data_IF_182491387663
#
_entry.id   IF_182491387663
#
_cell.length_a   1.000
_cell.length_b   1.000
_cell.length_c   1.000
_cell.angle_alpha   90.00
_cell.angle_beta   90.00
_cell.angle_gamma   90.00
#
_symmetry.space_group_name_H-M   'P 1'
#
loop_
_entity.id
_entity.type
_entity.pdbx_description
1 polymer ?
#
# COMPACT_ATOMS: atom_id res chain seq x y z
N UNK A 1 -24.40 -50.68 -24.11
CA UNK A 1 -22.80 -50.51 -24.58
C UNK A 1 -23.18 -49.10 -25.60
N UNK A 2 -24.00 -49.02 -26.28
CA UNK A 2 -24.43 -47.78 -26.90
C UNK A 2 -23.98 -46.20 -26.64
N UNK A 3 -25.12 -46.26 -25.29
CA UNK A 3 -25.23 -44.80 -24.86
C UNK A 3 -23.89 -44.62 -24.00
N UNK A 4 -23.26 -45.93 -23.86
CA UNK A 4 -21.42 -45.54 -23.05
C UNK A 4 -20.87 -45.16 -24.01
N UNK A 5 -21.02 -45.70 -25.50
CA UNK A 5 -19.52 -44.71 -26.49
C UNK A 5 -20.43 -43.57 -26.91
N UNK A 6 -21.65 -43.16 -26.19
CA UNK A 6 -21.86 -41.90 -26.31
C UNK A 6 -21.35 -40.78 -25.96
N UNK A 7 -21.59 -41.19 -24.59
CA UNK A 7 -20.99 -40.55 -23.14
C UNK A 7 -19.36 -40.10 -23.58
N UNK A 8 -18.88 -41.38 -23.93
CA UNK A 8 -17.43 -41.36 -24.58
C UNK A 8 -17.27 -40.23 -25.75
N UNK A 9 -18.08 -40.44 -26.47
CA UNK A 9 -17.86 -39.13 -27.80
C UNK A 9 -18.26 -38.08 -27.17
N UNK A 10 -19.11 -37.53 -26.11
CA UNK A 10 -19.60 -36.39 -25.78
C UNK A 10 -18.20 -35.77 -24.85
N UNK A 11 -17.96 -36.91 -24.03
CA UNK A 11 -16.52 -35.96 -23.42
C UNK A 11 -15.34 -36.06 -24.05
N UNK A 12 -15.00 -36.81 -25.41
CA UNK A 12 -14.28 -36.33 -26.21
C UNK A 12 -13.89 -35.24 -27.14
N UNK A 13 -15.17 -34.92 -27.38
CA UNK A 13 -15.67 -33.45 -28.05
C UNK A 13 -15.15 -32.65 -27.16
N UNK A 14 -15.79 -32.63 -25.72
CA UNK A 14 -15.47 -31.44 -24.71
C UNK A 14 -14.19 -31.44 -24.21
N UNK A 15 -13.55 -32.80 -24.88
CA UNK A 15 -12.27 -32.34 -24.15
C UNK A 15 -11.05 -32.03 -25.39
N UNK A 16 -11.59 -32.36 -26.69
CA UNK A 16 -10.36 -32.57 -27.47
C UNK A 16 -10.55 -31.18 -28.60
N UNK A 17 -11.68 -30.59 -28.39
CA UNK A 17 -12.06 -29.56 -28.90
C UNK A 17 -12.40 -28.10 -28.30
N UNK A 18 -11.63 -28.29 -27.30
CA UNK A 18 -11.49 -26.89 -26.09
C UNK A 18 -10.63 -25.88 -27.22
N UNK A 19 -10.48 -24.55 -27.66
CA UNK A 19 -10.19 -23.89 -27.14
C UNK A 19 -9.24 -23.09 -25.98
N UNK A 20 -8.00 -22.77 -26.40
CA UNK A 20 -7.06 -22.23 -25.52
C UNK A 20 -7.50 -21.03 -24.76
N UNK A 21 -7.93 -20.81 -23.89
CA UNK A 21 -8.26 -18.62 -23.58
C UNK A 21 -7.03 -18.59 -23.72
N UNK A 22 -6.95 -17.58 -24.70
CA UNK A 22 -6.54 -16.70 -25.41
C UNK A 22 -5.14 -16.51 -24.48
N UNK A 23 -3.99 -16.65 -24.85
CA UNK A 23 -2.20 -17.06 -23.93
C UNK A 23 -1.63 -15.88 -24.25
N UNK A 24 -2.27 -14.93 -24.70
CA UNK A 24 -1.65 -13.43 -24.53
C UNK A 24 -1.63 -12.71 -23.15
N UNK A 25 -2.25 -13.29 -22.40
CA UNK A 25 -2.36 -12.66 -21.09
C UNK A 25 -2.07 -13.57 -20.26
N UNK A 26 -1.38 -14.70 -20.25
CA UNK A 26 -0.92 -16.01 -19.21
C UNK A 26 0.54 -15.64 -19.13
N UNK A 27 1.36 -14.98 -19.80
CA UNK A 27 3.29 -14.95 -19.37
C UNK A 27 3.06 -14.24 -17.83
N UNK A 28 2.82 -15.25 -17.25
CA UNK A 28 3.26 -15.40 -15.37
C UNK A 28 4.80 -15.09 -15.40
N UNK A 29 5.78 -15.11 -16.32
CA UNK A 29 7.35 -15.27 -16.11
C UNK A 29 7.76 -13.75 -16.43
N UNK A 30 7.36 -12.86 -17.13
CA UNK A 30 7.79 -11.74 -17.51
C UNK A 30 7.79 -10.61 -16.65
N UNK A 31 6.70 -9.90 -16.20
CA UNK A 31 6.62 -9.04 -15.09
C UNK A 31 6.56 -8.79 -13.90
N UNK A 32 7.98 -9.14 -13.25
CA UNK A 32 8.23 -9.28 -11.90
C UNK A 32 8.90 -7.87 -11.40
N UNK A 33 9.22 -6.99 -12.46
CA UNK A 33 10.31 -5.91 -11.71
C UNK A 33 9.80 -4.31 -12.37
N UNK A 34 8.87 -4.44 -11.61
CA UNK A 34 8.97 -2.43 -11.54
C UNK A 34 7.72 -2.03 -10.45
N UNK A 35 8.31 -1.59 -9.76
CA UNK A 35 7.48 -0.04 -8.79
C UNK A 35 6.69 -0.64 -7.69
N UNK A 36 7.15 -1.11 -7.07
CA UNK A 36 6.50 -1.36 -5.45
C UNK A 36 7.93 -1.37 -4.36
N UNK A 37 8.51 0.30 -3.69
CA UNK A 37 9.42 -0.39 -2.84
C UNK A 37 8.94 -1.27 -1.70
N UNK A 38 9.50 -2.06 -1.69
CA UNK A 38 8.93 -3.20 -0.71
C UNK A 38 9.18 -2.77 0.82
N UNK A 39 8.29 -1.88 1.84
CA UNK A 39 8.68 -1.67 2.83
C UNK A 39 9.16 -2.60 3.88
N UNK A 40 10.25 -3.56 3.97
CA UNK A 40 10.48 -4.45 5.02
C UNK A 40 11.27 -3.99 6.24
N UNK A 41 10.64 -4.47 7.46
CA UNK A 41 11.03 -3.45 8.59
C UNK A 41 12.42 -3.83 8.48
N UNK A 42 13.42 -4.44 8.31
CA UNK A 42 14.58 -5.01 8.96
C UNK A 42 16.20 -4.40 8.19
N UNK A 43 15.68 -3.13 7.05
CA UNK A 43 16.49 -2.64 6.26
C UNK A 43 16.52 -1.07 6.71
N UNK A 44 17.32 0.01 7.41
CA UNK A 44 17.12 1.13 7.47
C UNK A 44 18.80 1.56 6.58
N UNK A 45 18.74 1.36 5.69
CA UNK A 45 19.81 1.36 4.70
C UNK A 45 19.28 2.80 3.66
N UNK A 46 20.33 3.24 3.66
CA UNK A 46 20.40 4.76 2.76
C UNK A 46 20.48 4.58 1.59
N UNK A 47 19.08 5.49 0.76
CA UNK A 47 19.02 5.15 -0.70
C UNK A 47 19.47 6.44 -1.62
N UNK A 48 20.44 6.43 -2.13
CA UNK A 48 20.61 7.90 -2.63
C UNK A 48 19.84 7.97 -4.15
N UNK A 49 19.68 9.15 -4.01
CA UNK A 49 18.56 9.54 -5.37
C UNK A 49 19.37 10.04 -6.20
N UNK A 50 19.15 9.24 -7.68
CA UNK A 50 19.38 9.71 -8.70
C UNK A 50 18.09 9.72 -9.91
N UNK A 51 18.36 10.76 -10.78
CA UNK A 51 16.92 10.82 -11.72
C UNK A 51 16.67 10.29 -12.70
N UNK A 52 15.77 9.96 -12.37
CA UNK A 52 15.02 9.15 -14.18
C UNK A 52 13.65 9.91 -14.25
N UNK A 53 13.32 9.85 -15.43
CA UNK A 53 12.31 10.88 -16.08
C UNK A 53 11.45 9.48 -16.30
N UNK A 54 10.01 9.17 -15.54
CA UNK A 54 9.22 7.88 -16.36
C UNK A 54 7.88 8.94 -17.04
N UNK A 55 7.98 8.30 -18.27
CA UNK A 55 6.79 8.53 -19.51
C UNK A 55 5.40 8.34 -18.98
N UNK A 56 4.43 9.01 -19.21
CA UNK A 56 3.06 9.09 -19.51
C UNK A 56 2.41 7.52 -20.03
N UNK A 57 2.50 6.62 -19.33
CA UNK A 57 1.91 5.02 -19.71
C UNK A 57 0.14 5.54 -19.68
N UNK A 58 -0.31 5.74 -20.62
CA UNK A 58 -1.96 5.57 -20.54
C UNK A 58 -2.42 4.54 -20.47
N UNK A 59 -3.55 4.68 -19.11
CA UNK A 59 -4.12 3.91 -19.30
C UNK A 59 -5.11 2.96 -20.19
N UNK A 60 -4.74 2.12 -20.45
CA UNK A 60 -5.62 1.22 -21.33
C UNK A 60 -6.30 0.09 -20.30
N UNK A 61 -7.14 -0.57 -19.72
CA UNK A 61 -7.38 -1.56 -19.35
C UNK A 61 -7.32 -2.89 -20.71
N UNK A 62 -6.90 -3.77 -20.25
CA UNK A 62 -6.77 -4.85 -20.97
C UNK A 62 -8.80 -5.26 -21.12
N UNK A 63 -9.25 -4.85 -22.16
CA UNK A 63 -10.75 -5.77 -22.60
C UNK A 63 -10.52 -6.72 -22.29
N UNK A 64 -11.15 -7.80 -21.39
CA UNK A 64 -11.34 -9.24 -21.37
C UNK A 64 -11.97 -9.80 -22.50
N UNK A 65 -11.68 -10.59 -23.20
CA UNK A 65 -12.72 -10.95 -24.27
C UNK A 65 -12.78 -12.42 -24.36
N UNK A 66 -13.82 -12.35 -23.54
CA UNK A 66 -14.84 -13.85 -23.30
C UNK A 66 -14.98 -14.56 -24.81
N UNK A 67 -13.65 -15.46 -24.63
CA UNK A 67 -13.75 -16.51 -26.13
C UNK A 67 -14.59 -17.71 -25.95
N UNK A 68 -15.60 -18.40 -27.07
CA UNK A 68 -15.77 -19.65 -26.91
C UNK A 68 -14.78 -20.31 -26.55
N UNK A 69 -15.65 -21.57 -25.39
CA UNK A 69 -14.48 -22.29 -24.74
C UNK A 69 -14.38 -23.08 -26.21
N UNK A 70 -15.35 -23.99 -26.96
CA UNK A 70 -15.18 -25.11 -27.54
C UNK A 70 -15.60 -24.54 -28.91
N UNK A 71 -14.82 -25.36 -30.29
CA UNK A 71 -15.45 -24.87 -31.79
C UNK A 71 -17.01 -25.09 -31.95
N UNK A 72 -17.10 -24.33 -32.54
CA UNK A 72 -18.97 -24.02 -33.04
C UNK A 72 -18.84 -25.60 -33.71
N UNK A 73 -18.51 -26.06 -34.24
CA UNK A 73 -18.69 -27.50 -34.87
C UNK A 73 -18.81 -28.44 -34.17
N UNK A 74 -17.80 -28.27 -33.25
CA UNK A 74 -18.02 -29.23 -32.19
C UNK A 74 -18.79 -29.04 -30.70
N UNK A 75 -19.66 -27.82 -30.50
CA UNK A 75 -20.66 -27.36 -29.77
C UNK A 75 -22.32 -27.80 -30.06
N UNK A 76 -22.38 -28.08 -31.86
CA UNK A 76 -23.57 -28.26 -32.17
C UNK A 76 -23.85 -30.30 -31.98
N UNK A 77 -22.58 -30.43 -32.22
CA UNK A 77 -22.52 -32.05 -31.96
C UNK A 77 -22.73 -32.46 -30.02
N UNK A 78 -21.80 -31.48 -29.49
CA UNK A 78 -21.92 -31.78 -27.74
C UNK A 78 -23.98 -31.70 -27.54
N UNK A 79 -24.45 -30.80 -28.45
CA UNK A 79 -25.60 -30.17 -28.05
C UNK A 79 -26.67 -31.37 -28.53
N UNK A 80 -26.07 -31.76 -29.64
CA UNK A 80 -27.36 -32.90 -30.19
C UNK A 80 -27.14 -34.28 -29.60
N UNK A 81 -25.91 -34.67 -28.73
CA UNK A 81 -25.55 -35.77 -27.87
C UNK A 81 -26.21 -35.62 -26.59
N UNK A 82 -26.28 -34.21 -26.37
CA UNK A 82 -27.10 -34.21 -24.86
C UNK A 82 -28.67 -34.35 -24.86
N UNK A 83 -28.87 -33.48 -25.84
CA UNK A 83 -30.58 -33.77 -25.98
C UNK A 83 -30.88 -35.21 -26.19
N UNK A 84 -29.97 -35.79 -27.32
CA UNK A 84 -30.22 -37.51 -27.43
C UNK A 84 -30.22 -38.08 -26.18
N UNK A 85 -29.51 -38.01 -25.31
CA UNK A 85 -29.41 -38.50 -23.58
C UNK A 85 -30.37 -38.61 -22.74
N UNK A 86 -31.05 -37.28 -22.54
CA UNK A 86 -31.83 -36.25 -21.96
C UNK A 86 -33.09 -37.03 -22.52
N UNK A 87 -33.58 -37.24 -23.74
CA UNK A 87 -34.39 -37.39 -24.56
C UNK A 87 -34.58 -39.35 -24.28
N UNK A 88 -33.70 -40.07 -23.45
CA UNK A 88 -33.62 -41.34 -23.54
C UNK A 88 -33.48 -41.60 -21.77
N UNK A 89 -33.65 -40.65 -21.04
CA UNK A 89 -33.75 -41.02 -19.68
C UNK A 89 -31.94 -41.13 -18.89
N UNK A 90 -31.31 -40.51 -19.56
CA UNK A 90 -29.94 -40.64 -19.16
C UNK A 90 -29.04 -38.91 -19.02
N UNK A 91 -29.97 -38.70 -18.45
CA UNK A 91 -29.83 -37.03 -18.05
C UNK A 91 -28.79 -36.85 -17.18
N UNK A 92 -28.43 -37.93 -16.15
CA UNK A 92 -27.65 -38.12 -14.72
C UNK A 92 -26.15 -38.25 -15.15
N UNK A 93 -25.98 -39.38 -16.20
CA UNK A 93 -24.97 -39.63 -16.77
C UNK A 93 -24.12 -38.47 -17.79
N UNK A 94 -25.30 -37.86 -18.64
CA UNK A 94 -24.98 -36.52 -19.45
C UNK A 94 -24.29 -35.89 -18.50
N UNK A 95 -24.96 -35.02 -17.22
CA UNK A 95 -24.52 -34.02 -16.93
C UNK A 95 -23.24 -34.66 -15.71
N UNK A 96 -22.93 -35.64 -15.38
CA UNK A 96 -22.03 -36.20 -14.31
C UNK A 96 -20.25 -36.10 -15.49
N UNK A 97 -20.65 -36.41 -16.72
CA UNK A 97 -20.03 -36.51 -18.11
C UNK A 97 -19.43 -35.00 -18.13
N UNK A 98 -20.08 -34.45 -18.37
CA UNK A 98 -19.57 -32.63 -18.62
C UNK A 98 -19.38 -32.06 -17.41
N UNK A 99 -19.73 -32.51 -15.98
CA UNK A 99 -18.85 -31.58 -14.65
C UNK A 99 -17.32 -32.60 -14.56
N UNK A 100 -17.58 -33.64 -14.64
CA UNK A 100 -16.03 -34.38 -14.51
C UNK A 100 -15.16 -33.77 -15.84
N UNK A 101 -15.72 -33.67 -17.00
CA UNK A 101 -14.74 -32.84 -17.97
C UNK A 101 -14.26 -31.57 -17.71
N UNK A 102 -15.43 -30.57 -17.02
CA UNK A 102 -14.86 -29.23 -16.72
C UNK A 102 -14.01 -29.92 -15.33
N UNK A 103 -14.63 -29.78 -14.58
CA UNK A 103 -13.30 -29.96 -13.52
C UNK A 103 -11.93 -30.75 -13.84
N UNK A 104 -12.06 -31.52 -14.43
CA UNK A 104 -10.36 -31.78 -14.88
C UNK A 104 -9.78 -30.74 -15.39
N UNK A 105 -10.29 -29.95 -16.44
CA UNK A 105 -9.68 -29.19 -17.35
C UNK A 105 -9.51 -27.58 -16.24
N UNK A 106 -10.30 -27.33 -15.42
CA UNK A 106 -10.05 -26.70 -14.17
C UNK A 106 -8.77 -27.55 -13.52
N UNK A 107 -8.67 -28.52 -12.83
CA UNK A 107 -7.34 -28.51 -12.44
C UNK A 107 -5.82 -28.58 -13.34
N UNK A 108 -6.25 -29.01 -14.59
CA UNK A 108 -4.84 -28.51 -15.50
C UNK A 108 -4.69 -26.99 -15.31
N UNK A 109 -5.96 -25.85 -15.84
CA UNK A 109 -5.35 -25.14 -15.48
C UNK A 109 -4.96 -24.61 -14.27
N UNK A 110 -5.20 -24.63 -13.47
CA UNK A 110 -4.27 -24.31 -12.12
C UNK A 110 -3.12 -24.90 -11.60
N UNK A 111 -3.42 -26.40 -12.16
CA UNK A 111 -1.85 -26.80 -12.11
C UNK A 111 -0.72 -26.05 -12.92
N UNK A 112 -1.07 -25.60 -14.30
CA UNK A 112 -0.32 -24.76 -15.24
C UNK A 112 -0.03 -23.60 -14.34
N UNK A 113 -0.68 -23.09 -13.52
CA UNK A 113 -0.29 -21.72 -13.20
C UNK A 113 0.25 -21.74 -11.66
N UNK A 114 0.40 -23.05 -11.32
CA UNK A 114 1.04 -23.46 -9.85
C UNK A 114 0.21 -23.17 -8.61
N UNK A 115 -0.83 -22.91 -8.79
CA UNK A 115 -1.88 -22.67 -7.70
C UNK A 115 -1.90 -23.84 -6.71
N UNK A 116 -0.96 -24.56 -6.37
CA UNK A 116 -1.33 -25.53 -5.43
C UNK A 116 -1.58 -25.22 -4.12
N UNK A 117 -2.77 -26.23 -3.46
CA UNK A 117 -3.66 -25.93 -2.46
C UNK A 117 -2.24 -25.63 -1.28
N UNK A 118 -1.81 -24.57 -0.78
CA UNK A 118 -0.78 -23.88 0.54
C UNK A 118 -2.13 -24.34 1.62
N UNK A 119 -1.79 -24.83 2.58
CA UNK A 119 -1.69 -24.25 4.26
C UNK A 119 -1.65 -23.34 4.69
N UNK A 120 -2.67 -23.13 5.53
CA UNK A 120 -2.51 -21.71 6.22
C UNK A 120 -1.25 -21.77 7.20
N UNK A 121 -0.54 -22.69 7.79
CA UNK A 121 0.48 -23.25 8.52
C UNK A 121 2.27 -22.75 7.75
N UNK A 122 1.70 -23.24 6.31
CA UNK A 122 2.88 -22.91 5.23
C UNK A 122 3.11 -21.49 5.08
N UNK A 123 1.51 -20.94 4.70
CA UNK A 123 1.49 -19.53 4.57
C UNK A 123 1.87 -18.77 5.37
N UNK A 124 1.95 -19.51 6.79
CA UNK A 124 2.07 -18.20 7.60
C UNK A 124 3.96 -18.09 7.92
N UNK A 125 4.30 -19.21 7.52
CA UNK A 125 6.27 -19.45 7.55
C UNK A 125 6.51 -19.14 6.42
N UNK A 126 6.31 -18.77 5.31
CA UNK A 126 6.76 -18.14 4.45
C UNK A 126 7.26 -17.02 4.70
N UNK A 127 8.45 -16.93 3.95
CA UNK A 127 9.25 -15.13 4.05
C UNK A 127 8.56 -14.01 3.16
N UNK A 128 8.41 -13.41 3.85
CA UNK A 128 7.57 -11.90 3.01
C UNK A 128 7.49 -11.78 1.37
N UNK A 129 8.90 -11.85 0.89
CA UNK A 129 9.21 -11.81 -0.68
C UNK A 129 8.67 -13.11 -1.14
N UNK A 130 8.31 -13.77 -0.51
CA UNK A 130 7.72 -15.26 -1.30
C UNK A 130 6.51 -14.81 -1.29
N UNK A 131 5.84 -14.90 -0.04
CA UNK A 131 4.27 -14.61 -0.09
C UNK A 131 3.93 -13.44 -0.69
N UNK A 132 4.34 -11.94 -1.02
CA UNK A 132 4.26 -11.04 -1.93
C UNK A 132 4.07 -11.72 -3.16
N UNK A 133 4.81 -12.29 -3.69
CA UNK A 133 5.07 -12.87 -5.11
C UNK A 133 4.47 -14.02 -5.60
N UNK A 134 3.33 -14.82 -4.43
CA UNK A 134 1.83 -15.36 -4.16
C UNK A 134 1.23 -14.83 -4.46
N UNK A 135 0.74 -13.78 -3.22
CA UNK A 135 -0.18 -12.80 -4.13
C UNK A 135 -0.30 -12.41 -5.10
N UNK A 136 0.64 -11.41 -5.36
CA UNK A 136 0.51 -11.09 -6.77
C UNK A 136 0.17 -11.75 -8.08
N UNK A 137 0.74 -13.71 -7.75
CA UNK A 137 -0.06 -14.79 -8.66
C UNK A 137 -1.43 -14.81 -8.36
N UNK A 138 -2.11 -15.14 -7.09
CA UNK A 138 -3.64 -15.49 -7.21
C UNK A 138 -4.16 -14.12 -7.04
N UNK A 139 -3.63 -12.79 -7.36
CA UNK A 139 -4.60 -11.86 -7.52
C UNK A 139 -4.71 -11.72 -9.39
N UNK A 140 -3.80 -12.44 -10.13
CA UNK A 140 -4.53 -12.50 -11.75
C UNK A 140 -4.73 -13.70 -11.68
N UNK A 141 -4.86 -14.35 -11.07
CA UNK A 141 -5.71 -15.81 -11.47
C UNK A 141 -7.03 -15.51 -10.69
N UNK A 142 -7.43 -14.84 -9.79
CA UNK A 142 -8.67 -14.56 -9.74
C UNK A 142 -9.54 -13.76 -10.77
N UNK A 143 -8.79 -12.73 -11.18
CA UNK A 143 -9.47 -11.93 -12.26
C UNK A 143 -9.17 -12.74 -13.46
N UNK A 144 -8.49 -13.33 -13.90
CA UNK A 144 -8.71 -14.55 -14.87
C UNK A 144 -9.91 -15.41 -14.49
N UNK A 145 -10.00 -16.23 -13.50
CA UNK A 145 -11.10 -17.08 -13.34
C UNK A 145 -12.10 -16.16 -13.21
N UNK A 146 -13.12 -15.29 -12.43
CA UNK A 146 -13.78 -14.85 -12.83
C UNK A 146 -14.18 -14.42 -14.06
N UNK A 147 -13.57 -13.62 -14.39
CA UNK A 147 -14.06 -12.82 -15.98
C UNK A 147 -14.39 -13.53 -16.79
N UNK A 148 -12.86 -14.84 -16.66
CA UNK A 148 -12.44 -15.31 -18.26
C UNK A 148 -13.19 -16.78 -18.43
N UNK A 149 -13.22 -17.60 -17.31
CA UNK A 149 -13.25 -18.59 -17.09
C UNK A 149 -14.39 -18.75 -16.88
N UNK A 150 -15.25 -18.67 -15.54
CA UNK A 150 -16.45 -18.37 -15.21
C UNK A 150 -17.27 -17.94 -16.26
N UNK A 151 -16.94 -16.41 -16.62
CA UNK A 151 -18.09 -16.09 -17.85
C UNK A 151 -18.53 -17.18 -19.06
N UNK A 152 -17.04 -17.76 -19.40
CA UNK A 152 -17.08 -18.78 -20.75
C UNK A 152 -17.75 -19.89 -20.27
N UNK A 153 -17.74 -20.66 -18.84
CA UNK A 153 -18.40 -21.67 -18.30
C UNK A 153 -19.61 -21.60 -18.28
N UNK A 154 -20.49 -20.58 -17.59
CA UNK A 154 -21.53 -19.75 -17.73
C UNK A 154 -22.36 -20.16 -18.86
N UNK A 155 -21.78 -19.08 -19.72
CA UNK A 155 -22.04 -19.36 -21.23
C UNK A 155 -21.84 -20.65 -21.80
N UNK A 156 -21.25 -21.52 -21.84
CA UNK A 156 -20.66 -22.93 -22.54
C UNK A 156 -22.22 -24.21 -21.92
N UNK A 157 -22.39 -24.20 -20.78
CA UNK A 157 -23.13 -24.39 -19.64
C UNK A 157 -24.54 -24.58 -20.08
N UNK A 158 -24.76 -23.27 -20.46
CA UNK A 158 -26.29 -22.31 -21.13
C UNK A 158 -26.44 -22.86 -22.38
N UNK A 159 -25.61 -22.95 -23.11
CA UNK A 159 -25.38 -23.51 -24.76
C UNK A 159 -25.56 -25.03 -24.66
N UNK A 160 -24.75 -25.93 -24.12
CA UNK A 160 -25.24 -27.05 -23.94
C UNK A 160 -26.59 -27.61 -23.50
N UNK A 161 -27.39 -27.28 -22.22
CA UNK A 161 -28.51 -27.53 -21.20
C UNK A 161 -29.52 -26.54 -21.40
N UNK A 162 -29.25 -25.29 -21.92
CA UNK A 162 -30.10 -24.18 -21.63
C UNK A 162 -31.58 -24.80 -22.36
N UNK A 163 -31.66 -25.01 -23.49
CA UNK A 163 -32.74 -25.18 -24.59
C UNK A 163 -33.55 -26.76 -24.01
N UNK A 164 -32.80 -27.43 -22.99
CA UNK A 164 -33.06 -28.64 -22.10
C UNK A 164 -33.80 -28.44 -20.84
N UNK A 165 -33.26 -27.35 -20.10
CA UNK A 165 -33.29 -27.28 -18.70
C UNK A 165 -32.65 -26.43 -18.20
N UNK A 166 -33.20 -24.98 -17.69
CA UNK A 166 -32.18 -23.70 -17.24
C UNK A 166 -31.75 -24.23 -15.71
N UNK A 167 -32.70 -24.94 -15.30
CA UNK A 167 -31.71 -25.25 -13.42
C UNK A 167 -31.02 -26.23 -13.92
N UNK A 168 -30.46 -27.13 -15.04
CA UNK A 168 -29.74 -28.14 -15.44
C UNK A 168 -28.10 -27.51 -15.28
N UNK A 169 -28.05 -26.15 -16.62
CA UNK A 169 -27.52 -25.54 -16.80
C UNK A 169 -27.03 -24.59 -15.88
N UNK A 170 -27.52 -24.08 -14.64
CA UNK A 170 -27.06 -22.74 -13.56
C UNK A 170 -26.57 -24.37 -12.70
N UNK A 171 -27.16 -25.31 -12.62
CA UNK A 171 -26.97 -26.47 -11.52
C UNK A 171 -25.01 -26.94 -12.01
N UNK A 172 -24.79 -27.23 -13.35
CA UNK A 172 -23.78 -27.46 -13.66
C UNK A 172 -22.79 -26.71 -13.48
N UNK A 173 -23.32 -25.51 -13.73
CA UNK A 173 -22.12 -24.10 -13.49
C UNK A 173 -21.83 -24.10 -12.18
N UNK A 174 -22.60 -24.36 -11.10
CA UNK A 174 -22.55 -24.26 -9.32
C UNK A 174 -21.53 -25.25 -9.13
N UNK A 175 -21.35 -26.50 -9.57
CA UNK A 175 -20.79 -27.70 -9.27
C UNK A 175 -19.67 -28.11 -10.06
N UNK A 176 -19.23 -26.85 -10.82
CA UNK A 176 -17.95 -26.79 -11.85
C UNK A 176 -17.35 -25.53 -11.08
N UNK A 177 -17.97 -24.46 -10.47
CA UNK A 177 -17.63 -23.22 -10.62
C UNK A 177 -17.03 -23.26 -8.76
N UNK A 178 -17.93 -23.84 -7.43
CA UNK A 178 -17.86 -23.93 -6.55
C UNK A 178 -16.24 -24.33 -5.61
N UNK A 179 -15.84 -25.22 -5.79
CA UNK A 179 -14.91 -25.68 -5.29
C UNK A 179 -13.77 -25.14 -5.78
N UNK A 180 -13.66 -24.83 -6.74
CA UNK A 180 -12.24 -23.83 -7.41
C UNK A 180 -12.30 -22.19 -6.94
N UNK A 181 -13.16 -21.33 -6.91
CA UNK A 181 -13.24 -20.31 -6.06
C UNK A 181 -13.55 -20.14 -5.11
N UNK A 182 -13.97 -21.70 -4.21
CA UNK A 182 -13.93 -21.65 -2.27
C UNK A 182 -11.98 -21.70 -2.40
N UNK A 183 -11.51 -22.19 -3.39
CA UNK A 183 -9.89 -22.71 -3.33
C UNK A 183 -9.51 -21.26 -3.28
N UNK A 184 -9.51 -20.24 -4.35
CA UNK A 184 -8.91 -18.94 -4.46
C UNK A 184 -9.74 -18.01 -3.23
N UNK A 185 -10.84 -17.97 -2.90
CA UNK A 185 -11.27 -17.65 -1.31
C UNK A 185 -10.01 -17.76 -0.81
N UNK A 186 -10.33 -19.14 0.25
CA UNK A 186 -9.53 -19.99 0.85
C UNK A 186 -8.38 -19.03 0.94
N UNK A 187 -7.25 -18.78 -0.12
CA UNK A 187 -6.02 -18.12 0.20
C UNK A 187 -6.07 -16.55 0.42
N UNK A 188 -6.71 -15.68 -0.15
CA UNK A 188 -7.28 -14.99 0.58
C UNK A 188 -7.65 -14.62 2.28
N UNK A 189 -8.94 -15.48 2.56
CA UNK A 189 -8.48 -15.80 4.27
C UNK A 189 -7.43 -15.86 4.96
N UNK A 190 -6.74 -17.00 4.10
CA UNK A 190 -5.51 -17.19 5.17
C UNK A 190 -4.42 -15.86 5.78
N UNK A 191 -4.56 -15.11 3.98
CA UNK A 191 -3.67 -13.79 4.21
C UNK A 191 -3.95 -13.44 5.03
N UNK A 192 -5.81 -13.01 5.56
CA UNK A 192 -6.09 -11.88 5.98
C UNK A 192 -6.40 -12.01 7.11
N UNK A 193 -6.38 -13.61 7.85
CA UNK A 193 -6.09 -14.25 9.36
C UNK A 193 -4.41 -13.63 9.98
N UNK A 194 -3.35 -13.83 9.15
CA UNK A 194 -2.22 -13.96 9.17
C UNK A 194 -1.93 -12.76 9.93
N UNK A 195 -1.06 -12.26 10.94
CA UNK A 195 -0.58 -11.35 12.02
C UNK A 195 -0.83 -9.64 11.03
N UNK A 196 -1.31 -8.97 11.11
CA UNK A 196 -1.52 -7.74 10.50
C UNK A 196 -0.21 -6.62 11.00
N UNK A 197 1.36 -7.42 10.08
CA UNK A 197 2.02 -6.28 10.08
C UNK A 197 2.02 -5.42 9.06
N UNK A 198 2.81 -4.18 9.21
CA UNK A 198 2.99 -2.99 8.48
C UNK A 198 3.28 -3.26 6.93
N UNK A 199 4.49 -3.96 7.06
CA UNK A 199 4.41 -4.48 5.58
C UNK A 199 3.89 -5.07 4.96
N UNK A 200 2.40 -5.46 5.32
CA UNK A 200 1.48 -5.89 4.53
C UNK A 200 0.59 -5.45 4.34
N UNK A 201 0.36 -4.04 4.83
CA UNK A 201 -0.91 -3.33 4.38
C UNK A 201 -0.77 -3.24 2.76
N UNK A 202 0.10 -2.69 2.33
CA UNK A 202 -0.18 -2.73 0.38
C UNK A 202 -0.64 -3.84 -0.24
N UNK A 203 -0.29 -5.09 0.15
CA UNK A 203 -0.89 -6.19 -0.57
C UNK A 203 -2.01 -6.84 0.19
N UNK A 204 -2.37 -6.55 1.68
CA UNK A 204 -4.14 -6.52 1.59
C UNK A 204 -5.15 -5.77 0.98
N UNK A 205 -4.48 -4.72 0.93
CA UNK A 205 -5.44 -3.38 -0.19
C UNK A 205 -5.22 -4.13 -1.37
N UNK A 206 -4.12 -4.43 -2.20
CA UNK A 206 -4.11 -4.55 -3.28
C UNK A 206 -5.08 -6.15 -3.31
N UNK A 207 -5.49 -6.72 -2.25
CA UNK A 207 -6.29 -8.10 -2.09
C UNK A 207 -7.76 -7.65 -1.82
N UNK A 208 -7.70 -6.71 -1.45
CA UNK A 208 -9.04 -6.19 -1.39
C UNK A 208 -9.64 -5.31 -2.86
N UNK A 209 -9.09 -4.65 -3.01
CA UNK A 209 -9.03 -3.99 -4.33
C UNK A 209 -9.65 -4.72 -5.48
N UNK A 210 -8.36 -6.26 -5.77
CA UNK A 210 -9.11 -6.89 -6.36
C UNK A 210 -10.60 -7.69 -6.35
N UNK A 211 -10.80 -7.67 -5.18
CA UNK A 211 -11.72 -8.54 -4.81
C UNK A 211 -13.35 -7.42 -5.18
N UNK A 212 -12.61 -6.23 -4.61
CA UNK A 212 -13.87 -5.26 -4.51
C UNK A 212 -14.21 -4.69 -6.22
N UNK A 213 -13.33 -5.13 -6.74
CA UNK A 213 -13.46 -4.52 -8.22
C UNK A 213 -13.86 -5.76 -9.39
N UNK A 214 -14.17 -7.28 -8.61
CA UNK A 214 -14.73 -8.29 -9.23
C UNK A 214 -15.94 -8.38 -8.54
N UNK A 215 -16.67 -7.97 -7.51
CA UNK A 215 -17.61 -8.22 -7.07
C UNK A 215 -18.93 -8.11 -8.13
N UNK A 216 -19.27 -7.36 -8.77
CA UNK A 216 -19.99 -7.34 -9.83
C UNK A 216 -20.08 -8.12 -10.76
N UNK A 217 -18.98 -8.57 -11.19
CA UNK A 217 -18.96 -9.41 -11.80
C UNK A 217 -19.68 -10.67 -11.53
N UNK A 218 -18.95 -11.06 -10.16
CA UNK A 218 -19.40 -12.59 -9.04
C UNK A 218 -20.95 -12.51 -9.02
N UNK A 219 -21.24 -11.00 -8.35
CA UNK A 219 -22.65 -11.19 -8.30
C UNK A 219 -23.35 -11.50 -9.61
N UNK A 220 -23.08 -11.25 -11.04
CA UNK A 220 -23.83 -11.16 -12.02
C UNK A 220 -23.42 -13.02 -12.66
N UNK A 221 -22.38 -13.10 -11.96
CA UNK A 221 -22.70 -14.77 -12.79
C UNK A 221 -23.48 -16.08 -11.69
N UNK A 222 -23.82 -15.46 -10.01
CA UNK A 222 -24.30 -16.01 -8.78
C UNK A 222 -25.82 -15.79 -8.51
N UNK A 223 -26.64 -14.70 -9.91
CA UNK A 223 -28.11 -14.17 -9.24
C UNK A 223 -28.77 -15.37 -8.87
N UNK A 224 -28.50 -16.34 -9.68
CA UNK A 224 -29.50 -17.78 -9.43
C UNK A 224 -29.58 -18.71 -8.38
N UNK A 225 -30.28 -18.10 -6.78
CA UNK A 225 -30.31 -19.21 -6.16
C UNK A 225 -29.70 -19.81 -5.46
N UNK A 226 -29.20 -21.16 -6.08
CA UNK A 226 -28.60 -21.88 -5.47
C UNK A 226 -27.02 -21.21 -4.80
N UNK A 227 -26.80 -20.09 -5.33
CA UNK A 227 -25.18 -19.57 -4.74
C UNK A 227 -24.98 -18.58 -4.16
N UNK A 228 -26.11 -18.56 -3.54
CA UNK A 228 -25.77 -17.35 -2.12
C UNK A 228 -24.91 -17.68 -1.22
N UNK A 229 -23.95 -18.76 -0.92
CA UNK A 229 -23.30 -19.40 -0.08
C UNK A 229 -21.54 -19.19 -0.86
N UNK A 230 -21.69 -19.05 -2.39
CA UNK A 230 -20.41 -18.45 -2.75
C UNK A 230 -20.91 -16.82 -2.64
N UNK A 231 -21.22 -16.08 -2.42
CA UNK A 231 -21.43 -14.90 -2.38
C UNK A 231 -21.39 -14.06 -0.91
N UNK A 232 -21.94 -14.90 0.08
CA UNK A 232 -21.64 -14.69 1.15
C UNK A 232 -20.21 -15.28 1.49
N UNK A 233 -19.41 -16.49 1.35
CA UNK A 233 -18.07 -16.28 1.72
C UNK A 233 -17.62 -15.30 1.08
N UNK A 234 -17.37 -14.96 -0.36
CA UNK A 234 -17.09 -13.65 -0.94
C UNK A 234 -16.98 -12.56 -0.30
N UNK A 235 -18.15 -12.01 0.38
CA UNK A 235 -18.30 -10.89 1.11
C UNK A 235 -17.53 -11.08 2.21
N UNK A 236 -17.48 -12.34 3.05
CA UNK A 236 -16.49 -12.57 4.15
C UNK A 236 -15.43 -12.27 4.08
N UNK A 237 -15.00 -12.89 2.99
CA UNK A 237 -13.70 -12.44 2.88
C UNK A 237 -12.74 -11.05 2.16
N UNK A 238 -13.65 -10.56 1.39
CA UNK A 238 -13.70 -9.35 1.32
C UNK A 238 -13.65 -8.69 2.86
N UNK A 239 -14.78 -8.94 3.58
CA UNK A 239 -14.72 -7.94 5.22
C UNK A 239 -14.00 -8.42 5.85
N UNK A 240 -13.25 -9.75 5.80
CA UNK A 240 -11.63 -10.14 6.52
C UNK A 240 -10.69 -8.97 6.36
N UNK A 241 -10.39 -8.79 5.09
CA UNK A 241 -9.71 -8.67 4.50
C UNK A 241 -9.10 -6.65 4.46
N UNK A 242 -10.48 -6.20 4.73
CA UNK A 242 -10.66 -4.76 5.00
C UNK A 242 -10.09 -4.74 6.94
N UNK A 243 -10.41 -5.44 7.35
CA UNK A 243 -10.28 -5.31 8.69
C UNK A 243 -8.76 -5.95 8.94
N UNK A 244 -8.27 -6.98 8.12
CA UNK A 244 -6.91 -6.72 8.34
C UNK A 244 -5.92 -5.86 8.00
N UNK A 245 -6.36 -4.96 6.71
CA UNK A 245 -5.52 -3.80 6.38
C UNK A 245 -5.89 -2.65 7.66
N UNK A 246 -7.41 -2.40 8.06
CA UNK A 246 -7.73 -1.41 9.12
C UNK A 246 -6.66 -1.89 10.78
N UNK A 247 -6.04 -3.14 10.75
CA UNK A 247 -5.33 -3.44 12.05
C UNK A 247 -3.67 -3.35 11.05
N UNK A 248 -3.36 -3.49 10.37
CA UNK A 248 -2.31 -3.22 9.86
C UNK A 248 -1.97 -1.63 9.66
N UNK A 249 -2.85 -0.79 9.32
CA UNK A 249 -2.57 0.69 9.48
C UNK A 249 -2.39 1.06 10.52
N UNK A 250 -3.33 0.31 12.13
CA UNK A 250 -3.49 1.04 13.14
C UNK A 250 -2.01 0.30 14.11
N UNK A 251 -1.63 -1.00 13.34
CA UNK A 251 -0.16 -1.20 13.64
C UNK A 251 1.06 -0.28 13.50
N UNK A 252 0.97 0.08 12.22
CA UNK A 252 1.86 1.13 11.19
C UNK A 252 1.87 2.49 12.28
N UNK A 253 0.70 3.16 12.48
CA UNK A 253 0.80 4.17 13.82
C UNK A 253 1.07 3.63 14.86
N UNK A 254 1.32 2.55 15.93
CA UNK A 254 1.44 1.97 16.99
C UNK A 254 2.76 2.43 16.73
N UNK A 255 3.54 1.48 15.80
CA UNK A 255 5.13 1.45 15.07
C UNK A 255 5.68 2.88 15.87
N UNK A 256 5.41 3.88 15.39
CA UNK A 256 5.53 4.91 15.14
C UNK A 256 5.50 5.36 16.36
N UNK A 257 4.59 5.69 17.24
CA UNK A 257 4.43 6.54 18.45
C UNK A 257 4.85 5.82 19.70
N UNK A 258 4.83 3.94 19.17
CA UNK A 258 5.95 3.05 20.17
C UNK A 258 7.46 3.62 20.23
N UNK A 259 8.30 3.93 18.84
CA UNK A 259 9.20 4.31 18.43
C UNK A 259 10.27 4.80 18.90
N UNK A 260 11.03 4.29 19.89
CA UNK A 260 12.60 5.42 20.58
C UNK A 260 13.52 4.95 20.07
N UNK A 261 13.96 6.34 20.11
CA UNK A 261 15.57 6.06 19.26
C UNK A 261 16.53 5.77 20.29
N UNK A 262 17.48 4.72 20.69
CA UNK A 262 18.28 4.83 20.92
C UNK A 262 19.81 5.74 21.49
N UNK A 263 19.86 6.63 20.09
CA UNK A 263 21.12 7.07 20.18
C UNK A 263 20.69 8.60 18.67
N UNK A 264 21.20 9.69 19.26
CA UNK A 264 20.97 10.74 18.65
C UNK A 264 21.34 10.70 17.55
N UNK A 265 21.22 10.96 16.22
CA UNK A 265 21.65 10.98 14.83
C UNK A 265 22.75 11.46 14.68
N UNK A 266 23.47 10.89 14.12
CA UNK A 266 25.00 11.75 13.81
C UNK A 266 24.64 13.17 13.04
N UNK A 267 25.77 14.37 13.84
CA UNK A 267 24.82 15.64 13.73
C UNK A 267 24.07 16.43 12.81
N UNK A 268 22.74 16.04 14.06
CA UNK A 268 21.53 16.68 13.54
C UNK A 268 20.60 16.05 12.19
N UNK A 269 21.44 14.88 11.67
CA UNK A 269 20.76 14.49 10.02
C UNK A 269 19.54 14.19 9.64
N UNK A 270 18.91 13.99 9.03
CA UNK A 270 17.28 13.55 8.52
C UNK A 270 17.66 12.25 9.30
N UNK A 271 16.29 12.28 10.07
CA UNK A 271 16.16 11.03 10.97
C UNK A 271 15.71 9.76 10.08
N UNK A 272 16.20 8.46 10.01
CA UNK A 272 15.31 7.08 8.77
C UNK A 272 14.01 6.97 9.45
N UNK A 273 13.31 7.20 10.36
CA UNK A 273 12.31 7.12 10.50
C UNK A 273 11.80 8.04 9.87
N UNK A 274 11.94 9.38 9.81
CA UNK A 274 11.02 10.72 8.74
C UNK A 274 11.15 10.02 7.95
N UNK A 275 12.56 9.22 6.84
CA UNK A 275 12.23 9.01 5.74
C UNK A 275 11.14 8.19 5.35
N UNK A 276 11.25 6.90 6.24
CA UNK A 276 10.56 6.04 6.13
C UNK A 276 9.21 6.36 6.19
N UNK A 277 8.16 7.13 7.26
CA UNK A 277 7.52 7.17 7.58
C UNK A 277 6.24 8.02 6.45
N UNK A 278 7.25 9.13 5.82
CA UNK A 278 6.87 10.12 4.52
C UNK A 278 7.23 9.28 3.43
N UNK A 279 8.03 8.48 3.11
CA UNK A 279 7.50 7.61 1.70
C UNK A 279 6.57 6.92 1.49
N UNK A 280 6.19 5.93 3.41
CA UNK A 280 5.27 5.09 3.46
C UNK A 280 4.30 5.46 2.85
N UNK A 281 3.23 7.11 3.78
CA UNK A 281 1.97 7.50 3.55
C UNK A 281 2.23 8.13 2.19
N UNK A 282 3.60 8.90 0.85
CA UNK A 282 3.16 8.84 0.29
C UNK A 282 2.91 7.57 -0.50
N UNK A 283 3.19 6.61 -0.62
CA UNK A 283 2.78 5.26 -1.26
C UNK A 283 1.28 4.96 -0.67
N UNK A 284 0.79 5.39 0.11
CA UNK A 284 -0.35 5.06 0.83
C UNK A 284 -1.25 6.35 -0.30
N UNK A 285 -1.39 7.40 -0.72
CA UNK A 285 -2.32 8.45 -1.19
C UNK A 285 -2.35 7.08 -2.53
N UNK A 286 -1.60 6.16 -2.95
CA UNK A 286 -2.52 6.03 -3.78
C UNK A 286 -3.52 4.66 -4.00
N UNK A 287 -3.90 4.48 -2.44
CA UNK A 287 -5.05 3.58 -1.79
C UNK A 287 -5.96 4.22 -1.43
N UNK A 288 -6.05 6.07 -1.28
CA UNK A 288 -6.96 6.91 -0.78
C UNK A 288 -8.87 6.62 -0.68
N UNK A 289 -9.14 6.24 -2.19
CA UNK A 289 -10.13 5.86 -1.93
C UNK A 289 -10.59 4.52 -1.63
N UNK A 290 -9.71 3.77 -1.51
CA UNK A 290 -10.25 2.27 -1.01
C UNK A 290 -10.24 2.73 0.75
N UNK A 291 -9.05 3.40 1.26
CA UNK A 291 -9.01 3.55 2.61
C UNK A 291 -10.32 4.90 3.42
N UNK A 292 -10.49 5.61 2.26
CA UNK A 292 -11.32 6.47 2.39
C UNK A 292 -12.69 5.62 2.44
N UNK A 293 -12.86 4.55 1.88
CA UNK A 293 -13.73 3.70 2.07
C UNK A 293 -14.14 2.48 3.54
N UNK A 294 -12.79 2.05 3.60
CA UNK A 294 -12.72 1.16 4.85
C UNK A 294 -12.75 1.79 5.92
N UNK A 295 -11.57 3.24 6.06
CA UNK A 295 -11.79 3.58 7.49
C UNK A 295 -13.26 4.46 8.18
N UNK A 296 -13.89 5.06 7.02
CA UNK A 296 -15.40 5.25 7.62
C UNK A 296 -16.60 4.73 8.51
N UNK A 297 -15.97 3.32 8.66
CA UNK A 297 -16.81 2.98 9.76
C UNK A 297 -16.13 2.66 11.18
N UNK A 298 -14.55 3.26 11.15
CA UNK A 298 -13.82 3.53 12.57
C UNK A 298 -14.46 4.14 13.02
N UNK A 299 -14.87 5.19 12.61
CA UNK A 299 -14.45 6.67 12.86
C UNK A 299 -16.50 7.37 13.20
N UNK A 300 -17.34 5.83 13.53
CA UNK A 300 -18.66 6.08 14.67
C UNK A 300 -17.91 5.84 16.04
N UNK A 301 -17.08 5.07 16.46
CA UNK A 301 -16.21 4.35 17.82
C UNK A 301 -14.92 5.73 18.07
N UNK A 302 -14.84 6.14 17.22
CA UNK A 302 -13.77 6.74 17.51
C UNK A 302 -13.95 8.71 17.37
N UNK A 303 -15.02 8.57 17.73
CA UNK A 303 -15.46 10.33 17.37
C UNK A 303 -14.83 11.09 18.66
N UNK A 304 -14.11 10.96 19.69
CA UNK A 304 -13.50 11.55 20.47
C UNK A 304 -12.11 12.07 19.91
N UNK A 305 -11.49 11.02 19.02
CA UNK A 305 -10.30 11.12 18.42
C UNK A 305 -10.09 12.76 16.95
N UNK A 306 -11.47 12.58 16.48
CA UNK A 306 -11.78 12.92 15.14
C UNK A 306 -11.73 14.54 16.09
N UNK A 307 -12.45 14.58 17.10
CA UNK A 307 -12.61 16.43 17.96
C UNK A 307 -11.45 16.73 18.13
N UNK A 308 -10.22 16.15 18.35
CA UNK A 308 -9.66 16.93 18.93
C UNK A 308 -8.35 17.12 17.81
N UNK A 309 -8.41 16.55 16.95
CA UNK A 309 -7.62 16.67 15.60
C UNK A 309 -8.39 17.45 14.44
N UNK A 310 -9.87 17.48 14.62
CA UNK A 310 -10.75 18.85 14.02
C UNK A 310 -10.65 20.26 14.62
N UNK A 311 -9.83 20.44 15.83
CA UNK A 311 -9.88 21.38 16.72
C UNK A 311 -8.16 21.52 16.32
N UNK A 312 -7.24 20.99 15.89
CA UNK A 312 -5.96 21.28 15.53
C UNK A 312 -5.78 21.71 14.00
N UNK A 313 -6.12 20.97 12.88
CA UNK A 313 -6.38 21.30 11.73
C UNK A 313 -7.50 22.29 11.90
N UNK A 314 -7.17 23.36 11.32
CA UNK A 314 -7.99 24.51 10.94
C UNK A 314 -9.02 23.73 10.31
N UNK A 315 -10.30 24.02 10.43
CA UNK A 315 -11.65 23.00 10.28
C UNK A 315 -11.91 23.69 8.55
N UNK A 316 -11.38 22.85 8.20
CA UNK A 316 -11.23 22.92 6.30
C UNK A 316 -12.69 21.72 6.09
N UNK A 317 -14.28 21.85 5.68
CA UNK A 317 -15.29 20.94 5.74
C UNK A 317 -14.72 19.94 4.15
N UNK A 318 -13.59 19.82 3.84
CA UNK A 318 -13.52 18.81 2.53
C UNK A 318 -11.91 17.49 2.55
N UNK A 319 -11.47 17.81 3.76
CA UNK A 319 -10.69 16.68 3.61
C UNK A 319 -10.91 15.09 3.75
N UNK A 320 -11.09 14.24 3.11
CA UNK A 320 -11.05 12.66 3.40
C UNK A 320 -10.85 12.44 4.62
N UNK A 321 -11.34 11.15 4.88
CA UNK A 321 -10.86 10.40 6.30
C UNK A 321 -9.48 10.02 6.19
N UNK A 322 -8.84 9.28 4.85
CA UNK A 322 -7.20 9.22 4.47
C UNK A 322 -6.73 10.45 4.89
N UNK A 323 -7.11 11.64 4.56
CA UNK A 323 -6.26 12.87 4.49
C UNK A 323 -6.35 13.12 6.07
N UNK A 324 -7.27 13.16 7.17
CA UNK A 324 -7.00 12.79 8.43
C UNK A 324 -6.52 11.75 9.25
N UNK A 325 -6.31 10.71 8.69
CA UNK A 325 -5.14 9.45 9.20
C UNK A 325 -4.01 10.22 8.89
N UNK A 326 -3.82 10.29 7.43
CA UNK A 326 -2.42 10.75 7.38
C UNK A 326 -1.70 11.46 8.09
N UNK A 327 -2.91 13.12 8.51
CA UNK A 327 -2.20 14.24 9.31
C UNK A 327 -2.06 13.75 10.92
N UNK A 328 -2.54 12.65 11.50
CA UNK A 328 -2.39 11.85 12.37
C UNK A 328 -1.25 11.34 12.49
N UNK A 329 -0.92 10.10 11.32
CA UNK A 329 0.39 9.99 11.20
C UNK A 329 1.66 10.73 11.28
N UNK A 330 1.26 11.45 10.47
CA UNK A 330 2.43 13.19 10.38
C UNK A 330 2.82 13.84 12.17
N UNK A 331 1.75 14.05 12.78
CA UNK A 331 1.41 14.70 13.73
C UNK A 331 2.69 13.54 15.16
N UNK A 332 2.11 12.35 14.95
CA UNK A 332 3.13 11.07 15.71
C UNK A 332 4.40 11.18 15.53
N UNK A 333 5.16 11.41 14.17
CA UNK A 333 5.97 11.30 13.91
C UNK A 333 6.72 13.06 13.98
N UNK A 334 5.71 13.73 14.27
CA UNK A 334 6.55 15.02 14.63
C UNK A 334 6.78 14.95 16.23
N UNK A 335 5.86 14.09 17.18
CA UNK A 335 6.09 14.43 18.29
C UNK A 335 7.49 13.37 18.68
N UNK A 336 7.55 12.19 17.77
CA UNK A 336 8.41 10.86 18.09
C UNK A 336 10.22 12.55 17.70
N UNK A 337 9.78 12.75 16.70
CA UNK A 337 11.83 13.80 16.24
C UNK A 337 11.46 14.64 17.32
N UNK A 338 10.63 15.16 18.11
CA UNK A 338 10.69 15.88 18.84
C UNK A 338 11.36 15.53 20.70
N UNK A 339 10.83 14.45 20.63
CA UNK A 339 11.34 13.36 21.47
C UNK A 339 12.85 13.16 21.17
N UNK A 340 13.40 12.28 20.35
CA UNK A 340 14.80 12.79 19.30
C UNK A 340 15.60 13.58 19.46
N UNK A 341 15.16 14.54 19.07
CA UNK A 341 15.62 15.61 19.45
C UNK A 341 16.01 15.95 20.62
N UNK A 342 15.72 15.38 22.05
CA UNK A 342 16.20 15.30 23.34
C UNK A 342 17.32 14.80 23.62
N UNK A 343 17.44 14.23 22.54
CA UNK A 343 19.07 13.51 22.96
C UNK A 343 20.45 14.17 23.01
N UNK A 344 20.13 15.08 22.25
CA UNK A 344 21.40 15.52 21.77
C UNK A 344 21.41 16.88 23.13
N UNK A 345 22.75 16.87 23.54
CA UNK A 345 23.07 17.67 25.02
C UNK A 345 23.47 18.85 24.23
N UNK A 346 23.69 19.51 23.15
CA UNK A 346 23.75 20.92 22.66
C UNK A 346 22.91 21.29 21.66
N UNK A 347 22.02 22.27 22.59
CA UNK A 347 20.78 23.30 21.96
C UNK A 347 20.82 23.82 19.92
N UNK A 348 22.08 23.70 20.09
CA UNK A 348 22.23 24.08 18.89
C UNK A 348 22.25 23.18 17.57
N UNK A 349 22.43 21.27 18.25
CA UNK A 349 22.21 20.47 17.45
C UNK A 349 20.79 19.83 17.37
N UNK A 350 19.97 20.23 18.91
CA UNK A 350 18.84 19.86 18.89
C UNK A 350 18.11 20.36 17.58
N UNK A 351 18.24 21.76 17.60
CA UNK A 351 17.65 22.80 16.33
C UNK A 351 17.71 22.34 15.23
N UNK A 352 18.85 22.11 14.60
CA UNK A 352 19.59 21.78 13.43
C UNK A 352 18.79 20.53 13.13
N UNK A 353 18.94 19.63 14.22
CA UNK A 353 17.96 18.05 13.98
C UNK A 353 16.86 18.45 13.41
N UNK A 354 15.70 19.21 14.44
CA UNK A 354 14.73 19.16 14.08
C UNK A 354 14.47 20.51 12.70
N UNK A 355 15.65 21.73 12.39
CA UNK A 355 15.00 21.92 10.76
C UNK A 355 15.50 21.00 9.97
N UNK A 356 16.43 19.87 9.92
CA UNK A 356 16.70 19.43 8.72
C UNK A 356 15.32 18.25 8.49
N UNK A 357 14.97 17.78 9.71
CA UNK A 357 13.45 16.71 9.37
C UNK A 357 11.99 17.67 9.00
N UNK A 358 12.02 18.77 9.45
CA UNK A 358 10.72 19.13 8.86
C UNK A 358 10.78 19.96 7.92
N UNK A 359 12.41 20.41 7.21
CA UNK A 359 12.44 20.78 5.90
C UNK A 359 12.38 19.53 5.07
N UNK A 360 13.37 18.14 5.30
CA UNK A 360 12.39 17.00 4.65
C UNK A 360 11.33 16.54 4.46
N UNK A 361 10.59 16.62 5.39
CA UNK A 361 8.46 16.69 5.58
C UNK A 361 8.21 17.80 4.79
N UNK A 362 8.48 18.72 4.64
CA UNK A 362 8.06 20.03 3.93
C UNK A 362 8.31 19.70 2.60
N UNK A 363 9.64 19.32 2.10
CA UNK A 363 10.21 18.78 0.30
C UNK A 363 9.39 17.67 0.30
N UNK A 364 9.19 17.17 0.93
CA UNK A 364 8.40 15.80 0.17
C UNK A 364 7.66 15.48 -0.06
N UNK A 365 6.15 16.64 1.10
CA UNK A 365 5.00 17.00 0.60
C UNK A 365 4.89 17.54 -0.47
N UNK A 366 5.70 18.34 -0.39
CA UNK A 366 5.80 19.55 -1.94
C UNK A 366 5.91 18.92 -2.96
N UNK A 367 6.83 18.14 -3.07
CA UNK A 367 6.88 17.27 -4.51
C UNK A 367 6.32 15.89 -4.60
N UNK A 368 5.32 15.72 -4.04
CA UNK A 368 4.48 14.66 -4.17
C UNK A 368 3.07 15.19 -3.93
N UNK A 369 1.70 13.67 -4.59
CA UNK A 369 0.53 14.36 -4.09
C UNK A 369 -0.23 14.18 -2.63
N UNK A 370 1.18 14.06 -1.60
CA UNK A 370 0.75 14.37 -0.20
C UNK A 370 0.54 15.33 0.00
N UNK A 371 0.88 16.77 -1.12
CA UNK A 371 0.14 17.90 -1.11
C UNK A 371 -1.88 17.89 -0.79
N UNK A 372 -1.82 17.25 -1.39
CA UNK A 372 -3.48 17.43 -1.30
C UNK A 372 -4.43 17.04 -0.53
N UNK A 373 -3.33 15.72 0.51
CA UNK A 373 -3.89 15.34 1.62
C UNK A 373 -3.57 16.10 2.54
N UNK A 374 -2.85 16.86 3.22
CA UNK A 374 -2.22 17.82 4.22
C UNK A 374 -2.64 19.31 4.09
N UNK A 375 -2.84 19.78 2.57
CA UNK A 375 -3.13 21.16 2.37
C UNK A 375 -1.78 21.83 2.15
N UNK A 376 -2.38 23.33 2.04
CA UNK A 376 -1.16 24.75 1.40
C UNK A 376 -1.17 25.11 2.76
N UNK A 377 -2.08 25.16 3.50
CA UNK A 377 -2.11 25.64 5.73
C UNK A 377 -1.12 24.84 6.00
N UNK A 378 -1.00 23.41 6.31
CA UNK A 378 0.02 22.19 6.66
C UNK A 378 1.42 22.95 6.37
N UNK A 379 1.73 23.14 5.09
CA UNK A 379 3.04 23.56 4.27
C UNK A 379 3.15 24.94 5.49
N UNK A 380 2.26 25.72 5.27
CA UNK A 380 2.72 27.00 5.82
C UNK A 380 3.04 27.36 7.05
N UNK A 381 2.50 26.17 8.17
CA UNK A 381 2.66 25.87 9.46
C UNK A 381 3.97 25.77 9.91
N UNK A 382 4.33 24.73 9.16
CA UNK A 382 5.60 23.75 9.02
C UNK A 382 7.05 24.75 8.55
N UNK A 383 7.03 25.67 7.55
CA UNK A 383 7.68 26.28 7.36
C UNK A 383 7.97 28.01 8.54
N UNK A 384 6.89 28.27 9.19
CA UNK A 384 7.04 28.77 10.40
C UNK A 384 7.73 28.04 11.51
N UNK A 385 7.34 26.25 11.50
CA UNK A 385 8.03 25.79 12.91
C UNK A 385 9.34 25.62 12.68
N UNK A 386 9.56 25.59 11.10
CA UNK A 386 11.47 25.62 10.73
C UNK A 386 11.77 27.03 11.43
N UNK A 387 11.60 28.30 10.63
CA UNK A 387 11.69 28.95 11.09
C UNK A 387 12.10 30.13 12.67
N UNK A 388 10.72 29.19 13.28
CA UNK A 388 11.01 29.55 14.98
C UNK A 388 12.65 28.27 15.04
N UNK A 389 12.56 27.37 15.02
CA UNK A 389 14.13 26.30 15.21
C UNK A 389 15.23 27.07 14.49
N UNK A 390 15.22 27.77 13.52
CA UNK A 390 16.20 28.63 12.69
C UNK A 390 16.54 29.95 13.77
N UNK A 391 15.95 30.78 14.36
CA UNK A 391 15.87 31.73 15.29
C UNK A 391 16.35 30.89 16.73
N UNK A 392 15.84 30.01 17.14
CA UNK A 392 16.23 29.55 18.40
C UNK A 392 17.60 28.64 18.18
N UNK A 393 18.34 28.31 16.67
CA UNK A 393 19.77 27.80 16.47
C UNK A 393 20.46 29.22 16.85
N UNK A 394 20.16 30.65 16.38
CA UNK A 394 20.93 31.56 16.08
C UNK A 394 21.19 31.66 17.31
N UNK A 395 20.08 32.64 18.24
CA UNK A 395 20.34 32.34 19.70
C UNK A 395 21.62 31.78 20.68
N UNK A 396 20.96 30.38 20.51
CA UNK A 396 22.02 29.50 21.46
C UNK A 396 23.53 29.47 20.25
N UNK A 397 23.88 29.92 19.35
CA UNK A 397 25.02 30.02 18.19
C UNK A 397 25.37 31.29 19.39
N UNK A 398 24.48 32.43 19.43
CA UNK A 398 25.40 33.84 19.17
C UNK A 398 25.09 34.43 20.46
N UNK A 399 24.61 33.86 21.21
CA UNK A 399 24.27 34.77 22.63
C UNK A 399 25.81 34.57 23.73
N UNK A 400 26.21 33.38 23.73
CA UNK A 400 27.42 33.18 23.93
C UNK A 400 28.50 34.32 23.72
N UNK A 401 28.57 34.26 22.05
CA UNK A 401 29.77 35.19 21.52
C UNK A 401 29.25 36.87 21.56
N UNK A 402 27.70 37.30 21.77
CA UNK A 402 27.35 38.59 21.88
C UNK A 402 27.59 39.18 23.23
N UNK A 403 27.39 37.79 24.57
CA UNK A 403 27.72 38.29 25.86
C UNK A 403 29.14 38.55 26.18
N UNK A 404 29.81 37.88 24.93
CA UNK A 404 31.42 38.26 25.07
C UNK A 404 31.82 39.59 24.79
N UNK A 405 30.73 40.25 23.97
CA UNK A 405 31.14 41.75 23.27
C UNK A 405 30.00 42.76 24.07
N UNK A 406 29.65 42.22 25.07
CA UNK A 406 28.27 43.31 25.94
C UNK A 406 29.68 43.85 27.03
N UNK A 407 28.94 45.78 27.04
CA UNK A 407 29.89 46.32 28.02
C UNK A 407 29.68 46.25 29.41
N UNK A 408 28.45 44.97 29.69
CA UNK A 408 28.30 44.60 31.21
C UNK A 408 29.54 43.73 32.10
N UNK A 409 29.70 44.97 32.87
CA UNK A 409 31.08 44.66 33.82
C UNK A 409 31.88 45.66 33.82
N UNK A 410 31.93 46.62 32.68
CA UNK A 410 33.12 47.52 32.42
C UNK A 410 32.63 48.86 33.35
N UNK A 411 31.33 49.01 33.39
CA UNK A 411 30.68 50.61 33.55
C UNK A 411 31.48 50.94 35.42
N UNK A 412 31.78 50.05 35.91
CA UNK A 412 32.04 49.91 37.84
C UNK A 412 33.13 49.46 37.62
N UNK A 413 34.55 49.44 37.42
CA UNK A 413 35.17 48.88 37.96
C UNK A 413 36.39 49.85 37.67
N UNK A 414 37.76 50.12 38.64
CA UNK A 414 38.87 50.77 37.96
C UNK A 414 39.66 50.27 36.64
N UNK A 415 40.44 51.07 36.22
CA UNK A 415 41.40 50.86 34.80
C UNK A 415 42.13 49.41 35.02
N UNK A 416 42.50 48.95 36.30
CA UNK A 416 43.12 47.71 35.97
C UNK A 416 42.31 46.06 36.09
N UNK A 417 41.16 46.93 36.88
CA UNK A 417 39.50 45.59 37.01
C UNK A 417 39.56 45.16 35.49
N UNK A 418 38.58 46.65 34.89
CA UNK A 418 38.33 46.57 33.41
C UNK A 418 39.12 46.05 32.70
N UNK A 419 40.60 46.38 32.72
CA UNK A 419 41.55 45.54 31.75
C UNK A 419 41.74 43.69 31.92
N UNK A 420 41.23 43.36 33.31
CA UNK A 420 41.19 42.02 33.60
C UNK A 420 40.52 41.28 32.46
N UNK A 421 38.46 42.19 32.93
CA UNK A 421 37.64 41.52 32.42
C UNK A 421 37.76 42.14 30.78
N UNK A 422 38.15 42.92 30.29
CA UNK A 422 38.17 42.86 28.64
C UNK A 422 39.23 42.02 28.06
N UNK A 423 39.98 41.35 28.74
CA UNK A 423 41.15 40.21 28.22
C UNK A 423 40.67 38.52 28.59
N UNK A 424 39.64 38.55 29.76
CA UNK A 424 38.89 37.54 30.12
C UNK A 424 37.73 37.73 28.56
N UNK A 425 37.15 38.37 28.24
CA UNK A 425 36.10 38.56 27.34
C UNK A 425 36.53 38.19 26.15
N UNK A 426 37.65 38.59 25.58
CA UNK A 426 38.50 38.34 24.55
C UNK A 426 39.32 36.84 24.64
N UNK A 427 39.50 36.42 25.19
CA UNK A 427 39.81 35.02 25.33
C UNK A 427 38.43 34.17 25.34
N UNK A 428 37.28 34.46 25.95
CA UNK A 428 36.04 33.42 25.69
C UNK A 428 35.52 33.50 24.05
N UNK A 429 35.49 35.00 23.88
CA UNK A 429 34.77 35.00 22.14
C UNK A 429 35.94 34.38 21.33
N UNK A 430 37.52 34.46 21.47
CA UNK A 430 38.50 33.53 20.77
C UNK A 430 38.07 32.30 20.92
N UNK A 431 37.39 31.63 21.85
CA UNK A 431 37.44 30.26 22.49
C UNK A 431 36.17 29.77 21.70
N UNK A 432 34.91 30.80 21.73
CA UNK A 432 33.89 30.37 21.02
C UNK A 432 33.78 30.70 19.49
N UNK A 433 35.01 31.16 19.20
CA UNK A 433 35.02 31.33 17.58
C UNK A 433 35.93 30.56 17.25
N UNK A 434 36.70 30.04 17.83
CA UNK A 434 37.62 28.67 17.41
C UNK A 434 36.84 27.25 17.25
N UNK A 435 36.19 27.43 18.51
CA UNK A 435 34.65 26.44 17.85
C UNK A 435 34.01 26.32 16.75
N UNK A 436 33.55 27.85 16.13
CA UNK A 436 32.78 27.89 15.24
C UNK A 436 33.45 27.40 13.89
N UNK A 437 34.62 27.88 14.19
CA UNK A 437 35.69 27.62 12.54
C UNK A 437 35.07 25.77 12.45
N UNK A 438 35.60 25.26 13.46
CA UNK A 438 35.72 23.61 13.25
C UNK A 438 34.26 22.91 12.86
N UNK A 439 33.24 23.67 12.93
CA UNK A 439 32.02 23.57 12.84
C UNK A 439 31.91 23.47 11.17
N UNK A 440 31.82 24.79 11.27
CA UNK A 440 31.75 25.44 9.72
C UNK A 440 32.72 24.75 8.49
N UNK A 441 33.94 24.82 8.78
CA UNK A 441 34.70 23.86 7.91
C UNK A 441 34.54 22.37 7.68
N UNK A 442 33.75 21.95 8.42
CA UNK A 442 33.41 20.66 8.15
C UNK A 442 31.74 20.48 7.67
N UNK A 443 31.21 21.68 7.59
CA UNK A 443 29.63 21.77 7.56
C UNK A 443 29.67 22.18 5.99
N UNK A 444 30.41 22.70 5.15
CA UNK A 444 30.53 23.22 3.94
C UNK A 444 30.06 22.68 2.77
N UNK A 445 30.28 21.10 3.09
CA UNK A 445 29.12 20.54 1.70
C UNK A 445 27.46 20.38 1.72
N UNK A 446 26.93 21.37 3.17
CA UNK A 446 25.77 21.20 3.08
C UNK A 446 25.22 23.02 3.33
N UNK A 447 26.45 23.69 3.67
CA UNK A 447 26.00 24.91 3.04
C UNK A 447 25.70 25.77 1.78
N UNK A 448 25.61 25.11 0.77
CA UNK A 448 24.84 25.95 -0.31
C UNK A 448 23.82 26.10 -0.17
N UNK A 449 23.21 25.48 0.30
CA UNK A 449 21.53 26.06 0.37
C UNK A 449 20.81 27.16 1.50
N UNK A 450 21.51 27.07 2.54
CA UNK A 450 21.02 27.97 3.48
C UNK A 450 21.21 29.41 3.30
N UNK A 451 22.39 29.64 1.99
CA UNK A 451 22.84 31.16 1.86
C UNK A 451 21.35 31.32 0.56
N UNK A 452 20.74 30.65 0.07
CA UNK A 452 19.46 31.03 -0.85
C UNK A 452 18.86 31.51 -0.28
N UNK A 453 18.38 31.35 0.90
CA UNK A 453 17.38 31.40 1.91
C UNK A 453 16.87 32.72 2.73
N UNK A 454 18.43 32.94 3.45
CA UNK A 454 18.84 33.98 4.23
C UNK A 454 18.68 35.62 2.88
N UNK A 455 19.11 35.38 1.72
CA UNK A 455 19.11 36.21 0.46
C UNK A 455 18.05 37.02 0.26
N UNK A 456 16.58 36.00 0.25
CA UNK A 456 15.40 36.21 -0.55
C UNK A 456 14.78 37.00 0.59
N UNK A 457 15.20 37.00 2.28
CA UNK A 457 14.25 37.64 3.20
C UNK A 457 14.49 39.44 3.43
N UNK A 458 15.50 39.69 2.96
CA UNK A 458 15.94 41.26 2.97
C UNK A 458 15.65 41.93 1.90
N UNK A 459 14.80 41.92 0.96
CA UNK A 459 14.52 42.46 -0.21
C UNK A 459 13.15 43.53 -0.27
N UNK A 460 12.25 43.57 1.22
CA UNK A 460 11.58 44.35 1.15
C UNK A 460 11.27 45.06 2.05
N UNK A 461 12.28 45.90 2.91
CA UNK A 461 12.34 47.22 3.38
C UNK A 461 12.37 48.41 2.48
#
# INVERSE_FOLDING_TARGET
MAMARLEEEFVYLLTHYKQPLEHEHLSFRSTEDSSAEDFSSSSFSEEHTDGKTTQSDTSGEPEYFVGDMIQPGALSAVQAIAKFMFLNGYDKECVQAYISTQQNAIDEYFASLCLDKLSIEELMNTHWNKLSSLIRRWNRAMRLFIRVYLASEKRLSNHVFGELSDSTAEMCFYEISFNPLMHLLSFYESVAIGPPKTEKLFRLLDMYEVLDDLLPEAESLFEAGFDSMILNEYNEVLLQLGESAKKAFAEFKHAIQSYTSSSAVARGAVHPLAKYVMNYIKTLTVYSKTLDSLLKDTDRKQQHFVSDIQLMANSHPHFTVTALHIQSVVADLELNLEAGSRLYNDDRLQNIFLMNNIYYMVQKVKNSDLKTFLGDDWIRVHNRKFQQQAMRYERASWNNVLSCLSDDGLCAAGDTASRKIIREKFKNFNMSHVLKKSIEFRQHGLSQMSNSVMMSGFQYH
#
